data_IF_362170577142
#
_entry.id   IF_362170577142
#
_cell.length_a   1.000
_cell.length_b   1.000
_cell.length_c   1.000
_cell.angle_alpha   90.00
_cell.angle_beta   90.00
_cell.angle_gamma   90.00
#
_symmetry.space_group_name_H-M   'P 1'
#
loop_
_entity.id
_entity.type
_entity.pdbx_description
1 polymer ?
#
# COMPACT_ATOMS: atom_id res chain seq x y z
N UNK A 1 -5.89 17.81 9.79
CA UNK A 1 -4.52 17.59 10.31
C UNK A 1 -3.46 16.37 9.78
N UNK A 2 -2.69 16.23 8.99
CA UNK A 2 -2.59 15.60 8.31
C UNK A 2 -1.61 14.06 9.11
N UNK A 3 -2.18 12.88 8.62
CA UNK A 3 -2.00 11.39 9.02
C UNK A 3 -0.41 11.40 9.35
N UNK A 4 0.74 10.83 10.64
CA UNK A 4 1.37 10.92 10.38
C UNK A 4 2.14 10.19 9.22
N UNK A 5 3.32 10.60 8.98
CA UNK A 5 4.16 9.53 7.60
C UNK A 5 4.32 8.88 8.46
N UNK A 6 4.42 7.58 7.74
CA UNK A 6 4.68 5.58 8.05
C UNK A 6 5.94 5.66 7.78
N UNK A 7 7.10 6.18 6.94
CA UNK A 7 8.47 6.53 6.72
C UNK A 7 8.63 6.48 7.88
N UNK A 8 8.72 7.74 8.68
CA UNK A 8 8.91 7.68 9.64
C UNK A 8 8.63 6.29 10.98
N UNK A 9 10.22 5.55 11.84
CA UNK A 9 9.61 4.37 12.34
C UNK A 9 8.82 4.30 13.73
N UNK A 10 9.22 5.85 14.21
CA UNK A 10 8.47 6.09 15.31
C UNK A 10 6.51 6.09 14.86
N UNK A 11 6.11 6.58 14.02
CA UNK A 11 4.68 6.97 13.57
C UNK A 11 4.51 5.24 13.32
N UNK A 12 5.11 4.54 12.80
CA UNK A 12 4.73 3.36 12.46
C UNK A 12 4.50 2.39 13.83
N UNK A 13 5.36 2.66 14.81
CA UNK A 13 5.43 1.61 16.70
C UNK A 13 3.78 2.47 16.72
N UNK A 14 3.71 3.53 16.95
CA UNK A 14 2.68 4.00 17.74
C UNK A 14 1.14 3.97 16.62
N UNK A 15 1.14 3.30 15.06
CA UNK A 15 -0.44 3.01 14.66
C UNK A 15 0.01 1.60 15.29
N UNK A 16 0.84 0.92 15.30
CA UNK A 16 0.80 -0.25 15.73
C UNK A 16 0.15 -0.88 16.85
N UNK A 17 0.84 0.09 17.88
CA UNK A 17 0.21 0.12 19.16
C UNK A 17 -1.04 0.13 19.47
N UNK A 18 -1.64 1.44 18.38
CA UNK A 18 -2.79 1.98 18.66
C UNK A 18 -3.80 0.78 18.09
N UNK A 19 -3.13 0.02 17.57
CA UNK A 19 -4.66 -0.84 17.45
C UNK A 19 -3.87 -2.62 17.66
N UNK A 20 -2.87 -2.25 18.64
CA UNK A 20 -2.49 -3.78 19.61
C UNK A 20 -2.16 -4.69 18.59
N UNK A 21 -1.97 -4.60 17.19
CA UNK A 21 -0.94 -5.48 16.26
C UNK A 21 0.18 -5.42 16.91
N UNK A 22 0.81 -7.06 16.57
CA UNK A 22 2.02 -7.42 16.72
C UNK A 22 2.97 -7.13 16.08
N UNK A 23 4.13 -7.10 16.68
CA UNK A 23 5.11 -6.71 16.33
C UNK A 23 5.86 -8.38 15.47
N UNK A 24 5.71 -9.51 15.79
CA UNK A 24 5.54 -10.83 15.48
C UNK A 24 5.71 -10.43 13.85
N UNK A 25 6.38 -11.39 13.27
CA UNK A 25 6.35 -11.35 11.82
C UNK A 25 5.61 -12.38 11.16
N UNK A 26 4.23 -12.56 11.64
CA UNK A 26 3.02 -13.21 11.55
C UNK A 26 3.29 -13.02 9.55
N UNK A 27 3.34 -14.28 8.93
CA UNK A 27 2.76 -14.18 7.08
C UNK A 27 4.28 -13.13 6.77
N UNK A 28 5.35 -13.28 7.65
CA UNK A 28 6.45 -12.38 6.54
C UNK A 28 6.65 -10.93 6.99
N UNK A 29 5.23 -10.46 7.50
CA UNK A 29 5.26 -9.28 7.09
C UNK A 29 6.04 -7.67 8.41
N UNK A 30 7.02 -7.29 7.31
CA UNK A 30 7.74 -6.30 8.14
C UNK A 30 7.56 -5.31 7.75
N UNK A 31 7.17 -4.23 8.78
CA UNK A 31 6.06 -3.01 8.85
C UNK A 31 7.03 -1.72 9.08
N UNK A 32 8.29 -1.53 9.18
CA UNK A 32 9.55 -1.04 9.24
C UNK A 32 10.33 -0.87 7.73
N UNK A 33 10.10 0.30 7.26
CA UNK A 33 10.35 0.21 5.24
C UNK A 33 11.47 1.32 5.64
N UNK A 34 12.67 1.58 4.89
CA UNK A 34 13.54 2.39 4.49
C UNK A 34 12.91 3.53 3.94
N UNK A 35 12.89 4.94 4.03
CA UNK A 35 12.48 5.82 2.87
C UNK A 35 13.03 5.86 1.96
N UNK A 36 14.69 5.84 2.38
CA UNK A 36 15.06 5.88 0.74
C UNK A 36 14.95 5.01 -0.42
N UNK A 37 14.74 3.35 0.00
CA UNK A 37 14.09 2.51 -0.69
C UNK A 37 12.74 3.01 -1.07
N UNK A 38 11.97 3.11 -0.49
CA UNK A 38 10.88 3.33 -1.08
C UNK A 38 10.67 4.63 -2.29
N UNK A 39 11.47 5.58 -1.73
CA UNK A 39 12.36 6.60 -2.93
C UNK A 39 12.58 6.08 -4.13
N UNK A 40 13.42 5.33 -3.75
CA UNK A 40 14.42 4.48 -5.13
C UNK A 40 13.34 3.88 -5.85
N UNK A 41 12.23 2.99 -5.26
CA UNK A 41 11.36 2.56 -6.07
C UNK A 41 10.12 2.99 -6.79
N UNK A 42 9.59 4.48 -6.17
CA UNK A 42 9.14 5.46 -7.02
C UNK A 42 9.82 5.76 -8.12
N UNK A 43 11.22 6.97 -7.54
CA UNK A 43 11.58 6.56 -8.30
C UNK A 43 12.06 5.79 -9.78
N UNK A 44 12.68 4.55 -9.84
CA UNK A 44 12.76 3.71 -10.59
C UNK A 44 11.54 3.05 -11.34
N UNK A 45 10.39 2.90 -10.92
CA UNK A 45 8.90 2.80 -11.51
C UNK A 45 9.02 4.46 -12.64
N UNK A 46 9.06 4.83 -12.20
CA UNK A 46 8.53 6.18 -12.98
C UNK A 46 6.97 6.80 -12.93
N UNK A 47 6.44 6.65 -11.53
CA UNK A 47 5.64 6.70 -11.36
C UNK A 47 5.26 8.49 -11.22
N UNK A 48 4.22 8.93 -11.93
CA UNK A 48 3.73 10.58 -12.05
C UNK A 48 2.13 10.15 -12.02
N UNK A 49 1.79 11.63 -11.73
CA UNK A 49 -0.02 11.86 -11.18
C UNK A 49 -0.84 10.78 -12.64
N UNK A 50 -0.25 11.08 -13.79
CA UNK A 50 -0.84 9.87 -15.13
C UNK A 50 -1.05 8.70 -15.13
N UNK A 51 -0.59 8.21 -13.55
CA UNK A 51 -0.48 6.65 -13.19
C UNK A 51 -1.59 6.08 -12.47
N UNK A 52 -1.94 4.72 -12.60
CA UNK A 52 -2.79 4.23 -11.77
C UNK A 52 -1.52 3.08 -11.18
N UNK A 53 -1.42 2.99 -10.36
CA UNK A 53 -0.37 1.93 -9.51
C UNK A 53 -1.25 1.06 -8.62
N UNK A 54 -1.16 -0.61 -8.95
CA UNK A 54 -2.02 -1.86 -8.64
C UNK A 54 -0.79 -1.98 -7.46
N UNK A 55 -0.95 -1.83 -5.72
CA UNK A 55 -0.25 -2.41 -4.88
C UNK A 55 -0.63 -3.57 -4.36
N UNK A 56 0.12 -4.73 -4.45
CA UNK A 56 -0.11 -5.54 -3.58
C UNK A 56 0.66 -5.95 -2.66
N UNK A 57 0.08 -6.26 -1.10
CA UNK A 57 0.25 -5.99 -0.16
C UNK A 57 0.90 -5.20 0.82
N UNK A 58 -0.21 -4.06 1.14
CA UNK A 58 0.10 -2.84 1.32
C UNK A 58 0.75 -2.58 3.04
N UNK A 59 0.46 -3.81 3.77
CA UNK A 59 1.00 -3.66 5.10
C UNK A 59 -0.23 -2.97 5.90
N UNK A 60 0.58 -1.98 6.53
CA UNK A 60 -0.28 -1.08 7.29
C UNK A 60 0.09 0.29 6.37
N UNK A 61 0.49 0.37 5.25
CA UNK A 61 -0.02 1.37 4.17
C UNK A 61 1.17 2.65 3.96
N UNK A 62 2.79 2.24 4.48
CA UNK A 62 3.88 2.66 4.39
C UNK A 62 4.35 3.32 2.92
N UNK A 63 4.18 2.06 1.67
CA UNK A 63 4.71 2.39 0.83
C UNK A 63 3.48 2.90 0.07
N UNK A 64 2.47 2.52 0.32
CA UNK A 64 0.79 3.42 -0.24
C UNK A 64 0.60 5.27 -0.17
N UNK A 65 1.12 5.29 1.26
CA UNK A 65 1.12 7.07 1.68
C UNK A 65 2.50 7.54 0.39
N UNK A 66 3.26 7.11 0.22
CA UNK A 66 3.85 7.55 -0.81
C UNK A 66 3.44 7.31 -2.78
N UNK A 67 2.91 5.90 -3.09
CA UNK A 67 2.83 5.72 -3.86
C UNK A 67 1.25 6.98 -3.97
N UNK A 68 0.28 6.79 -3.44
CA UNK A 68 -0.47 8.12 -3.19
C UNK A 68 -0.05 9.60 -3.22
N UNK A 69 1.32 9.85 -2.87
CA UNK A 69 1.51 11.04 -3.23
C UNK A 69 2.62 11.24 -4.33
N UNK A 70 2.04 10.46 -5.28
CA UNK A 70 3.02 10.04 -6.81
C UNK A 70 1.89 9.62 -7.58
N UNK A 71 1.32 9.15 -7.53
CA UNK A 71 0.67 8.38 -7.93
C UNK A 71 -0.72 8.94 -8.79
N UNK A 72 -2.01 9.48 -9.59
CA UNK A 72 -3.24 9.82 -9.88
C UNK A 72 -4.07 8.85 -9.22
N UNK A 73 -3.63 7.70 -8.94
CA UNK A 73 -4.59 6.87 -8.39
C UNK A 73 -4.02 5.26 -7.53
N UNK A 74 -4.23 5.16 -6.95
CA UNK A 74 -3.65 3.69 -5.92
C UNK A 74 -4.84 2.49 -5.70
N UNK A 75 -4.28 1.26 -6.19
CA UNK A 75 -5.68 0.34 -5.77
C UNK A 75 -4.44 -0.31 -4.86
N UNK A 76 -4.90 -0.84 -3.85
CA UNK A 76 -4.08 -1.53 -2.77
C UNK A 76 -4.85 -2.56 -2.25
N UNK A 77 -4.48 -4.35 -2.31
CA UNK A 77 -4.93 -5.07 -2.42
C UNK A 77 -4.34 -5.83 -1.45
N UNK A 78 -5.19 -6.27 -0.08
CA UNK A 78 -4.58 -6.68 1.05
C UNK A 78 -5.06 -8.14 1.34
N UNK A 79 -4.67 -9.14 1.98
CA UNK A 79 -5.52 -10.31 1.68
C UNK A 79 -5.88 -10.12 3.50
N UNK A 80 -5.05 -10.02 4.27
CA UNK A 80 -5.31 -9.64 5.82
C UNK A 80 -6.64 -8.81 5.78
N UNK A 81 -7.51 -9.14 6.19
CA UNK A 81 -8.87 -8.53 7.02
C UNK A 81 -7.73 -7.57 8.42
N UNK A 82 -7.10 -7.95 9.19
CA UNK A 82 -6.69 -7.35 10.23
C UNK A 82 -6.43 -5.76 10.26
N UNK A 83 -5.82 -5.79 8.94
CA UNK A 83 -5.15 -4.96 8.43
C UNK A 83 -5.77 -3.95 7.99
N UNK A 84 -7.16 -3.74 7.55
CA UNK A 84 -7.82 -2.98 7.31
C UNK A 84 -8.36 -1.74 7.76
N UNK A 85 -8.82 -2.17 8.87
CA UNK A 85 -8.83 -0.84 10.25
C UNK A 85 -7.93 -0.31 10.00
N UNK A 86 -6.34 -0.67 10.09
CA UNK A 86 -5.34 0.37 9.96
C UNK A 86 -4.94 1.14 8.99
N UNK A 87 -5.23 0.41 7.62
CA UNK A 87 -5.33 0.72 6.55
C UNK A 87 -6.21 1.98 6.17
N UNK A 88 -7.65 2.08 6.56
CA UNK A 88 -8.26 2.74 6.85
C UNK A 88 -8.09 4.05 7.68
N UNK A 89 -7.14 4.19 8.54
CA UNK A 89 -6.90 4.88 9.25
C UNK A 89 -5.66 5.65 8.86
N UNK A 90 -4.45 4.96 8.32
CA UNK A 90 -3.44 5.32 8.02
C UNK A 90 -3.51 6.15 6.37
N UNK A 91 -4.23 5.71 5.59
CA UNK A 91 -4.95 6.27 4.41
C UNK A 91 -5.87 7.02 4.37
N UNK A 92 -6.51 7.89 5.48
CA UNK A 92 -7.87 8.13 5.50
C UNK A 92 -7.13 10.11 4.29
N UNK A 93 -6.52 10.30 4.53
CA UNK A 93 -6.07 11.55 3.92
C UNK A 93 -6.19 11.93 1.79
N UNK A 94 -6.56 10.39 1.46
CA UNK A 94 -5.84 10.31 0.42
C UNK A 94 -6.76 10.21 -0.04
N UNK A 95 -7.42 10.80 -0.97
CA UNK A 95 -8.95 10.58 -1.90
C UNK A 95 -8.45 9.46 -3.17
N UNK A 96 -7.41 9.28 -3.57
CA UNK A 96 -6.81 8.66 -4.31
C UNK A 96 -6.44 7.09 -4.32
N UNK A 97 -6.81 6.82 -3.00
CA UNK A 97 -6.05 5.21 -2.49
C UNK A 97 -7.68 4.76 -2.62
N UNK A 98 -7.83 3.44 -3.44
CA UNK A 98 -8.83 2.37 -2.81
C UNK A 98 -8.17 1.07 -2.10
N UNK A 99 -8.68 0.78 -1.52
CA UNK A 99 -8.39 -0.54 -0.59
C UNK A 99 -9.14 -1.91 -0.81
N UNK A 100 -8.69 -2.67 -1.12
CA UNK A 100 -9.48 -3.83 -1.41
C UNK A 100 -9.07 -4.91 -0.83
N UNK A 101 -10.30 -5.68 0.46
CA UNK A 101 -9.72 -6.49 1.00
C UNK A 101 -10.10 -7.95 0.24
N UNK A 102 -9.17 -8.41 -0.17
CA UNK A 102 -8.90 -9.86 -0.99
C UNK A 102 -7.66 -10.28 -1.39
N UNK A 103 -7.79 -11.57 -1.88
CA UNK A 103 -6.46 -12.12 -2.44
C UNK A 103 -6.22 -11.53 -3.96
N UNK A 104 -5.06 -11.41 -4.19
CA UNK A 104 -4.79 -10.86 -5.40
C UNK A 104 -4.98 -11.39 -6.58
N UNK A 105 -4.92 -13.16 -6.60
CA UNK A 105 -5.47 -13.72 -7.52
C UNK A 105 -6.57 -14.10 -7.78
N UNK A 106 -7.77 -14.03 -7.10
CA UNK A 106 -9.80 -13.30 -7.30
C UNK A 106 -9.88 -12.09 -7.52
N UNK A 107 -9.14 -11.30 -7.76
CA UNK A 107 -9.56 -9.93 -7.93
C UNK A 107 -9.46 -9.76 -9.69
N UNK A 108 -10.62 -9.19 -9.89
CA UNK A 108 -10.85 -9.07 -11.69
C UNK A 108 -9.81 -8.33 -12.05
N UNK A 109 -8.53 -8.07 -11.75
CA UNK A 109 -7.62 -7.00 -12.31
C UNK A 109 -8.22 -6.38 -13.55
N UNK A 110 -8.64 -7.18 -14.61
CA UNK A 110 -8.95 -6.51 -16.03
C UNK A 110 -9.75 -5.82 -16.00
N UNK A 111 -10.80 -6.04 -15.37
CA UNK A 111 -12.43 -4.89 -15.03
C UNK A 111 -11.81 -4.17 -14.02
N UNK A 112 -11.21 -4.16 -13.50
CA UNK A 112 -10.44 -3.29 -11.82
C UNK A 112 -9.99 -1.91 -12.95
N UNK A 113 -8.94 -1.97 -14.26
CA UNK A 113 -7.93 -1.36 -15.02
C UNK A 113 -9.13 -0.89 -15.92
N UNK A 114 -10.26 -1.34 -16.24
CA UNK A 114 -10.91 -0.88 -17.24
C UNK A 114 -11.93 0.09 -16.36
N UNK A 115 -12.34 -0.45 -15.32
CA UNK A 115 -13.76 0.59 -14.51
C UNK A 115 -12.51 1.85 -14.14
N UNK A 116 -11.03 1.96 -13.40
CA UNK A 116 -10.75 3.06 -12.60
C UNK A 116 -9.22 3.76 -13.68
N UNK A 117 -8.71 2.78 -15.20
CA UNK A 117 -7.96 3.36 -15.76
C UNK A 117 -8.53 3.23 -16.93
N UNK A 118 -9.66 3.19 -17.39
CA UNK A 118 -9.69 3.48 -18.85
C UNK A 118 -9.25 2.58 -19.83
N UNK A 119 -8.91 1.19 -18.99
CA UNK A 119 -7.88 0.34 -20.25
C UNK A 119 -6.43 0.38 -20.16
N UNK A 120 -6.17 1.46 -19.83
CA UNK A 120 -4.13 1.61 -20.06
C UNK A 120 -3.65 1.06 -18.96
N UNK A 121 -2.59 0.62 -19.56
CA UNK A 121 -1.70 0.16 -18.55
C UNK A 121 -1.38 0.55 -17.02
N UNK A 122 -1.50 -0.49 -15.92
CA UNK A 122 -1.18 0.45 -14.93
C UNK A 122 0.13 -0.55 -14.36
N UNK A 123 1.08 0.25 -13.42
CA UNK A 123 2.00 -0.39 -12.60
C UNK A 123 1.61 -0.98 -11.45
N UNK A 124 2.28 -2.10 -11.64
CA UNK A 124 2.66 -2.78 -10.32
C UNK A 124 3.69 -2.72 -9.40
N UNK A 125 3.60 -2.70 -8.01
CA UNK A 125 4.49 -2.65 -7.13
C UNK A 125 3.82 -3.52 -5.94
N UNK A 126 4.50 -4.76 -5.51
CA UNK A 126 4.37 -5.29 -4.35
C UNK A 126 5.45 -5.47 -3.60
N UNK A 127 5.16 -5.55 -2.50
CA UNK A 127 5.97 -5.67 -0.96
C UNK A 127 5.57 -7.17 -0.58
N UNK A 128 5.89 -8.32 -1.23
CA UNK A 128 5.23 -9.30 -0.54
C UNK A 128 6.41 -10.28 0.04
N UNK A 129 5.93 -10.73 1.56
CA UNK A 129 6.82 -11.59 1.98
C UNK A 129 7.55 -12.74 1.07
N UNK A 130 9.08 -12.59 1.46
CA UNK A 130 10.11 -13.59 0.41
C UNK A 130 9.83 -14.99 0.66
N UNK A 131 9.52 -15.28 2.26
CA UNK A 131 9.85 -16.44 2.49
C UNK A 131 8.33 -16.96 2.00
N UNK A 132 6.95 -16.45 1.27
CA UNK A 132 5.93 -16.99 0.41
C UNK A 132 6.31 -17.90 -0.95
N UNK A 133 7.48 -17.63 -1.94
CA UNK A 133 7.70 -17.80 -2.32
C UNK A 133 7.67 -19.66 -2.87
#
# INVERSE_FOLDING_TARGET
>A
MSKPALGNPQNTIEILQKYHFNFQKKFGQNFLIDTHVLEKIISAAGITKDDMVLEIGPGIGTMTQYLAEAAGKVAAVEIDKNLIPILEDTLSEYDNVMVINDDVLKVDIRGLVEKENGGRPVKVVANLPYYIT
#
